data_IF_342861096234
#
_entry.id   IF_342861096234
#
_cell.length_a   1.000
_cell.length_b   1.000
_cell.length_c   1.000
_cell.angle_alpha   90.00
_cell.angle_beta   90.00
_cell.angle_gamma   90.00
#
_symmetry.space_group_name_H-M   'P 1'
#
loop_
_entity.id
_entity.type
_entity.pdbx_description
1 polymer ?
#
# COMPACT_ATOMS: atom_id res chain seq x y z
N UNK A 1 -14.68 -1.10 2.78
CA UNK A 1 -14.78 -2.57 2.16
C UNK A 1 -13.38 -2.82 1.67
N UNK A 2 -12.23 -3.12 2.67
CA UNK A 2 -10.98 -3.71 2.51
C UNK A 2 -10.63 -4.65 1.45
N UNK A 3 -9.95 -4.93 0.81
CA UNK A 3 -9.65 -5.93 -0.13
C UNK A 3 -9.04 -7.47 0.32
N UNK A 4 -10.28 -7.58 1.35
CA UNK A 4 -10.01 -9.07 1.71
C UNK A 4 -9.51 -10.10 0.75
N UNK A 5 -9.90 -10.14 -0.40
CA UNK A 5 -9.44 -10.92 -1.55
C UNK A 5 -8.91 -11.37 -1.99
N UNK A 6 -7.51 -10.71 -1.81
CA UNK A 6 -5.92 -11.46 -1.56
C UNK A 6 -5.46 -11.96 -0.87
N UNK A 7 -6.16 -12.44 1.02
CA UNK A 7 -5.38 -12.82 1.55
C UNK A 7 -5.89 -13.88 1.68
N UNK A 8 -7.34 -14.53 1.01
CA UNK A 8 -7.77 -15.90 0.97
C UNK A 8 -6.99 -16.90 0.44
N UNK A 9 -6.47 -16.13 -1.33
CA UNK A 9 -5.75 -16.87 -2.18
C UNK A 9 -4.45 -17.26 -1.28
N UNK A 10 -4.34 -16.31 -0.02
CA UNK A 10 -2.84 -16.73 -0.08
C UNK A 10 -2.84 -18.20 1.46
N UNK A 11 -4.08 -17.90 1.94
CA UNK A 11 -4.07 -19.07 3.03
C UNK A 11 -4.19 -20.34 2.20
N UNK A 12 -5.66 -20.34 1.13
CA UNK A 12 -5.94 -21.47 0.48
C UNK A 12 -4.71 -21.73 -0.53
N UNK A 13 -3.64 -20.87 -0.97
CA UNK A 13 -2.21 -21.18 -1.72
C UNK A 13 -1.17 -22.02 -0.39
N UNK A 14 -1.46 -21.56 0.28
CA UNK A 14 -0.54 -22.53 1.50
C UNK A 14 -0.96 -24.19 1.68
N UNK A 15 -2.34 -23.90 1.52
CA UNK A 15 -3.36 -25.08 2.13
C UNK A 15 -2.80 -26.27 0.35
N UNK A 16 -3.14 -25.77 -0.49
CA UNK A 16 -2.82 -26.73 -2.14
C UNK A 16 -0.85 -26.81 -2.10
N UNK A 17 -0.04 -25.96 -1.46
CA UNK A 17 1.26 -26.52 -1.32
C UNK A 17 1.36 -27.43 -0.35
N UNK A 18 0.49 -28.06 0.60
CA UNK A 18 0.92 -28.59 1.47
C UNK A 18 2.14 -28.22 2.77
N UNK A 19 2.09 -27.43 2.57
CA UNK A 19 3.39 -25.94 3.80
C UNK A 19 2.82 -26.38 4.65
N UNK A 20 1.83 -26.13 5.18
CA UNK A 20 1.26 -25.74 6.35
C UNK A 20 -0.31 -26.28 7.00
N UNK A 21 -0.11 -26.17 7.60
CA UNK A 21 -1.62 -26.73 8.51
C UNK A 21 -1.82 -25.39 9.42
N UNK A 22 -3.36 -25.48 9.20
CA UNK A 22 -4.30 -24.25 10.03
C UNK A 22 -5.13 -24.90 11.06
N UNK A 23 -4.61 -24.23 12.00
CA UNK A 23 -5.53 -24.71 13.61
C UNK A 23 -6.11 -23.19 13.87
N UNK A 24 -7.92 -23.43 13.58
CA UNK A 24 -8.87 -22.43 14.34
C UNK A 24 -9.54 -22.43 15.82
N UNK A 25 -9.84 -21.29 16.74
CA UNK A 25 -10.58 -21.53 17.62
C UNK A 25 -11.61 -21.91 17.44
N UNK A 26 -12.99 -22.24 17.83
CA UNK A 26 -14.61 -22.47 17.23
C UNK A 26 -14.99 -21.34 17.82
N UNK A 27 -14.92 -19.86 18.42
CA UNK A 27 -15.15 -18.88 18.43
C UNK A 27 -15.54 -17.84 17.40
N UNK A 28 -14.07 -18.77 16.28
CA UNK A 28 -14.00 -17.51 14.81
C UNK A 28 -14.74 -17.35 14.14
N UNK A 29 -15.58 -18.70 13.75
CA UNK A 29 -16.61 -19.04 12.95
C UNK A 29 -17.58 -17.96 12.42
N UNK A 30 -18.06 -16.78 13.66
CA UNK A 30 -19.34 -16.48 13.57
C UNK A 30 -19.03 -14.80 13.06
N UNK A 31 -17.60 -14.19 13.44
CA UNK A 31 -16.96 -13.26 13.11
C UNK A 31 -17.23 -13.19 11.85
N UNK A 32 -15.97 -14.03 11.44
CA UNK A 32 -15.64 -14.59 9.80
C UNK A 32 -16.91 -14.65 8.61
N UNK A 33 -17.79 -14.99 9.03
CA UNK A 33 -19.30 -15.18 8.53
C UNK A 33 -19.63 -13.51 8.30
N UNK A 34 -19.82 -12.30 9.40
CA UNK A 34 -20.13 -11.39 9.36
C UNK A 34 -18.92 -10.12 9.04
N UNK A 35 -18.33 -10.19 8.97
CA UNK A 35 -17.18 -9.48 7.85
C UNK A 35 -17.03 -9.54 6.34
N UNK A 36 -18.35 -9.77 5.92
CA UNK A 36 -18.74 -9.70 4.75
C UNK A 36 -17.86 -10.70 3.71
N UNK A 37 -18.91 -11.31 3.42
CA UNK A 37 -18.94 -12.16 2.14
C UNK A 37 -18.38 -13.78 2.19
N UNK A 38 -18.09 -14.68 2.82
CA UNK A 38 -17.92 -15.76 2.99
C UNK A 38 -16.29 -15.92 2.21
N UNK A 39 -15.56 -15.86 2.65
CA UNK A 39 -14.17 -16.63 2.79
C UNK A 39 -13.34 -16.17 3.77
N UNK A 40 -13.04 -16.99 4.44
CA UNK A 40 -11.79 -17.01 5.45
C UNK A 40 -11.94 -18.42 5.76
N UNK A 41 -10.66 -19.13 5.57
CA UNK A 41 -10.22 -20.54 5.56
C UNK A 41 -10.16 -20.54 6.93
N UNK A 42 -11.55 -21.13 7.41
CA UNK A 42 -11.55 -21.65 8.94
C UNK A 42 -11.43 -23.35 9.30
N UNK A 43 -9.84 -23.25 9.55
CA UNK A 43 -9.64 -25.26 9.64
C UNK A 43 -9.76 -24.88 10.68
N UNK A 44 -11.12 -25.81 11.47
CA UNK A 44 -11.28 -26.25 12.48
C UNK A 44 -10.34 -27.80 12.97
N UNK A 45 -9.27 -27.84 13.56
CA UNK A 45 -9.47 -28.96 14.09
C UNK A 45 -10.60 -29.24 15.33
N UNK A 46 -10.96 -30.36 14.28
CA UNK A 46 -12.11 -31.42 15.25
C UNK A 46 -10.94 -32.20 16.05
N UNK A 47 -11.40 -31.77 17.85
CA UNK A 47 -10.96 -32.49 19.26
C UNK A 47 -10.78 -33.81 18.37
N UNK A 48 -12.22 -34.14 17.53
CA UNK A 48 -12.13 -35.78 17.61
C UNK A 48 -11.82 -36.22 16.51
N UNK A 49 -10.93 -35.33 15.74
CA UNK A 49 -9.58 -35.78 14.99
C UNK A 49 -8.63 -35.74 15.60
N UNK A 50 -7.94 -37.08 16.41
CA UNK A 50 -6.71 -37.17 16.41
C UNK A 50 -5.98 -37.11 15.15
N UNK A 51 -4.98 -36.12 14.57
CA UNK A 51 -4.56 -36.35 13.61
C UNK A 51 -3.84 -37.80 13.35
N UNK A 52 -4.05 -38.81 12.58
CA UNK A 52 -4.17 -40.31 12.92
C UNK A 52 -2.56 -39.83 12.07
N UNK A 53 -1.36 -40.27 13.16
CA UNK A 53 0.08 -39.95 12.73
C UNK A 53 0.03 -38.38 12.44
N UNK A 54 1.27 -38.01 13.73
CA UNK A 54 2.67 -37.46 13.41
C UNK A 54 2.11 -36.15 12.03
N UNK A 55 2.05 -34.59 12.61
CA UNK A 55 1.62 -33.84 11.73
C UNK A 55 3.45 -33.52 11.15
N UNK A 56 3.75 -33.94 9.96
CA UNK A 56 5.14 -33.91 9.17
C UNK A 56 5.30 -32.73 8.85
N UNK A 57 4.97 -31.65 9.39
CA UNK A 57 5.40 -30.11 9.07
C UNK A 57 6.17 -29.25 9.64
N UNK A 58 7.05 -28.13 9.27
CA UNK A 58 8.20 -27.35 9.75
C UNK A 58 7.19 -25.79 10.50
N UNK A 59 6.22 -26.09 10.00
CA UNK A 59 5.57 -24.65 9.89
C UNK A 59 3.80 -24.63 10.25
N UNK A 60 3.50 -24.06 11.12
CA UNK A 60 2.40 -24.15 12.05
C UNK A 60 1.71 -22.23 11.74
N UNK A 61 0.41 -22.24 11.52
CA UNK A 61 -0.08 -20.82 11.25
C UNK A 61 -1.15 -20.90 12.43
N UNK A 62 -1.46 -19.85 13.24
CA UNK A 62 -2.01 -19.22 14.39
C UNK A 62 -3.16 -18.17 13.70
N UNK A 63 -4.19 -18.77 13.34
CA UNK A 63 -5.37 -17.43 13.11
C UNK A 63 -6.47 -17.17 14.05
N UNK A 64 -6.59 -16.15 14.68
CA UNK A 64 -6.88 -15.59 15.75
C UNK A 64 -7.77 -14.37 15.71
N UNK A 65 -9.52 -14.52 15.69
CA UNK A 65 -10.75 -13.33 15.58
C UNK A 65 -9.77 -12.56 17.13
N UNK A 66 -9.66 -13.23 18.39
CA UNK A 66 -9.47 -12.62 19.45
C UNK A 66 -8.11 -12.82 20.34
N UNK A 67 -7.34 -13.09 19.99
CA UNK A 67 -5.89 -13.15 20.91
C UNK A 67 -5.14 -13.99 19.84
N UNK A 68 -4.63 -13.57 19.10
CA UNK A 68 -3.95 -14.18 18.31
C UNK A 68 -2.50 -14.66 18.62
N UNK A 69 -1.87 -13.91 19.84
CA UNK A 69 -0.71 -14.27 20.58
C UNK A 69 -0.70 -14.95 21.26
N UNK A 70 -2.02 -15.49 22.26
CA UNK A 70 -2.27 -16.41 23.01
C UNK A 70 -2.39 -17.71 22.43
N UNK A 71 -2.79 -17.37 21.16
CA UNK A 71 -3.02 -18.88 20.50
C UNK A 71 -2.08 -19.56 19.84
N UNK A 72 -0.56 -18.59 19.92
CA UNK A 72 0.56 -18.72 18.93
C UNK A 72 1.26 -20.08 19.78
N UNK A 73 0.95 -19.07 21.29
CA UNK A 73 1.77 -19.66 22.61
C UNK A 73 1.35 -21.08 22.64
N UNK A 74 0.06 -21.39 22.87
CA UNK A 74 -0.33 -22.54 23.32
C UNK A 74 -0.27 -23.77 22.35
N UNK A 75 0.26 -23.10 21.03
CA UNK A 75 0.27 -24.02 19.34
C UNK A 75 1.99 -24.75 19.99
N UNK A 76 2.79 -23.43 20.31
CA UNK A 76 4.09 -23.72 20.65
C UNK A 76 4.68 -24.53 21.33
N UNK A 77 3.87 -24.48 23.06
CA UNK A 77 3.80 -25.46 23.55
C UNK A 77 3.49 -26.72 23.40
N UNK A 78 2.19 -27.14 22.74
CA UNK A 78 1.93 -28.22 21.84
C UNK A 78 2.80 -28.84 20.87
N UNK A 79 3.03 -27.78 20.22
CA UNK A 79 4.07 -28.61 18.79
C UNK A 79 5.53 -28.08 18.64
N UNK A 80 6.53 -28.44 19.97
CA UNK A 80 7.59 -27.90 20.27
C UNK A 80 8.17 -28.17 19.02
N UNK A 81 8.41 -29.23 17.96
CA UNK A 81 9.24 -29.39 16.70
C UNK A 81 8.75 -28.37 15.72
N UNK A 82 7.81 -27.84 15.52
CA UNK A 82 7.24 -26.50 14.13
C UNK A 82 7.04 -25.46 14.93
N UNK A 83 7.54 -24.54 13.98
CA UNK A 83 8.07 -23.07 13.71
C UNK A 83 5.95 -22.44 13.75
N UNK A 84 6.22 -21.91 14.95
CA UNK A 84 4.95 -21.11 15.11
C UNK A 84 4.49 -20.00 14.80
N UNK A 85 3.79 -19.08 14.08
CA UNK A 85 3.98 -17.82 13.18
C UNK A 85 2.38 -17.50 13.52
N UNK A 86 1.99 -16.11 13.78
CA UNK A 86 1.09 -15.79 13.89
C UNK A 86 0.43 -15.16 12.34
N UNK A 87 -1.12 -15.39 11.87
CA UNK A 87 -1.26 -14.92 10.58
C UNK A 87 -1.27 -13.30 11.05
N UNK A 88 -1.80 -12.60 11.17
CA UNK A 88 -1.37 -10.98 11.12
C UNK A 88 -0.31 -10.73 12.02
N UNK A 89 0.41 -10.70 12.67
CA UNK A 89 1.78 -10.18 13.37
C UNK A 89 2.45 -10.75 12.55
N UNK A 90 3.07 -12.10 11.76
CA UNK A 90 4.03 -12.85 10.84
C UNK A 90 3.82 -12.72 9.70
N UNK A 91 2.99 -13.41 9.00
CA UNK A 91 2.67 -13.46 7.63
C UNK A 91 1.58 -12.79 7.06
N UNK A 92 0.90 -11.86 7.36
CA UNK A 92 0.51 -10.82 7.17
C UNK A 92 1.65 -9.69 6.53
N UNK A 93 2.25 -9.49 8.09
CA UNK A 93 3.38 -8.34 7.96
C UNK A 93 4.38 -8.09 7.25
N UNK A 94 4.69 -9.61 6.78
CA UNK A 94 5.71 -9.99 6.02
C UNK A 94 5.28 -10.13 4.51
N UNK A 95 4.17 -10.58 4.48
CA UNK A 95 3.48 -10.46 3.12
C UNK A 95 3.31 -8.83 2.54
N UNK A 96 2.81 -7.64 3.72
CA UNK A 96 3.18 -6.61 3.29
C UNK A 96 3.93 -5.85 2.94
N UNK A 97 5.87 -6.59 3.21
CA UNK A 97 6.52 -6.05 2.73
C UNK A 97 7.21 -6.97 1.61
N UNK A 98 6.30 -7.13 0.94
CA UNK A 98 6.36 -8.83 0.18
C UNK A 98 7.86 -9.40 0.45
N UNK A 99 8.11 -9.60 1.38
CA UNK A 99 8.73 -10.81 1.87
C UNK A 99 8.13 -12.27 1.94
N UNK A 100 8.97 -13.20 1.77
CA UNK A 100 8.11 -14.57 2.10
C UNK A 100 7.43 -14.79 2.93
N UNK A 101 6.10 -15.05 3.61
CA UNK A 101 5.36 -15.00 4.82
C UNK A 101 6.05 -16.16 5.53
N UNK A 102 6.89 -17.20 4.58
CA UNK A 102 7.20 -18.64 5.84
C UNK A 102 8.60 -18.50 6.69
N UNK A 103 9.62 -17.34 5.68
CA UNK A 103 11.07 -17.28 6.07
C UNK A 103 11.34 -16.45 7.29
N UNK A 104 12.16 -17.66 7.87
CA UNK A 104 13.13 -16.66 8.85
C UNK A 104 13.49 -14.81 8.15
N UNK A 105 13.19 -13.86 9.15
CA UNK A 105 13.91 -12.68 9.29
C UNK A 105 15.27 -12.59 8.24
N UNK A 106 15.86 -13.33 9.53
CA UNK A 106 17.42 -13.20 9.33
C UNK A 106 18.11 -13.21 8.35
N UNK A 107 17.57 -13.22 7.33
CA UNK A 107 18.18 -13.25 5.92
C UNK A 107 17.94 -12.54 5.48
N UNK A 108 16.58 -11.64 5.18
CA UNK A 108 16.55 -10.45 4.88
C UNK A 108 17.26 -9.25 5.72
N UNK A 109 17.40 -9.56 7.15
CA UNK A 109 18.00 -8.46 8.29
C UNK A 109 19.20 -8.46 7.74
N UNK A 110 19.87 -9.83 7.02
CA UNK A 110 21.58 -9.22 6.34
C UNK A 110 21.40 -8.66 5.05
N UNK A 111 20.57 -8.66 4.61
CA UNK A 111 20.89 -7.61 2.94
C UNK A 111 21.44 -6.55 3.37
N UNK A 112 22.41 -5.60 2.82
CA UNK A 112 22.42 -4.43 2.99
C UNK A 112 21.34 -3.33 2.67
N UNK A 113 21.00 -2.57 4.01
CA UNK A 113 21.07 -1.13 3.85
C UNK A 113 20.69 -0.65 2.22
N UNK A 114 19.60 0.13 1.91
CA UNK A 114 20.00 0.62 0.65
C UNK A 114 20.35 2.07 0.62
N UNK A 115 21.82 2.41 -0.47
CA UNK A 115 21.94 3.63 -0.01
C UNK A 115 21.13 5.33 -0.04
N UNK A 116 20.26 5.12 -0.91
CA UNK A 116 19.72 5.83 -1.33
C UNK A 116 17.86 5.54 -0.83
N UNK A 117 17.28 6.66 0.08
CA UNK A 117 16.12 6.34 0.18
C UNK A 117 15.11 7.81 -0.12
N UNK A 118 14.01 7.56 -0.75
CA UNK A 118 12.99 8.60 -1.03
C UNK A 118 11.75 8.43 -1.08
N UNK A 119 10.57 9.79 -0.90
CA UNK A 119 9.35 9.10 -0.63
C UNK A 119 8.20 9.93 -2.18
N UNK A 120 7.71 9.22 -2.78
CA UNK A 120 7.29 10.48 -3.63
C UNK A 120 5.75 10.70 -2.42
N UNK A 121 5.46 12.38 -2.25
CA UNK A 121 4.21 12.77 -1.18
C UNK A 121 3.35 13.39 -1.79
N UNK A 122 2.35 13.13 -2.29
CA UNK A 122 1.08 13.80 -3.06
C UNK A 122 -0.04 13.65 -2.35
N UNK A 123 -1.39 14.15 -2.47
CA UNK A 123 -2.65 13.67 -2.48
C UNK A 123 -3.35 13.08 -3.17
N UNK A 124 -4.34 12.43 -3.02
CA UNK A 124 -4.80 11.25 -4.06
C UNK A 124 -5.43 11.89 -5.20
N UNK A 125 -5.57 11.02 -6.28
CA UNK A 125 -5.86 11.46 -7.16
C UNK A 125 -5.00 12.20 -8.01
N UNK A 126 -3.72 12.37 -7.65
CA UNK A 126 -2.63 13.29 -8.78
C UNK A 126 -2.05 12.63 -9.41
N UNK A 127 -2.43 11.22 -10.16
CA UNK A 127 -1.69 10.44 -11.16
C UNK A 127 -0.16 9.73 -10.54
N UNK A 128 -0.08 9.81 -9.65
CA UNK A 128 0.83 9.11 -8.67
C UNK A 128 1.34 7.58 -8.63
N UNK A 129 -0.09 7.10 -8.54
CA UNK A 129 0.25 5.39 -9.40
C UNK A 129 0.65 5.18 -11.06
N UNK A 130 0.32 6.16 -11.81
CA UNK A 130 0.90 6.34 -12.83
C UNK A 130 2.51 6.75 -12.82
N UNK A 131 2.30 7.86 -12.13
CA UNK A 131 4.19 8.69 -12.04
C UNK A 131 4.89 7.66 -11.46
N UNK A 132 4.73 6.95 -10.97
CA UNK A 132 5.40 5.84 -9.46
C UNK A 132 5.56 4.70 -10.27
N UNK A 133 4.86 3.84 -11.07
CA UNK A 133 4.70 3.03 -12.63
C UNK A 133 6.24 3.56 -13.34
N UNK A 134 6.01 4.43 -13.74
CA UNK A 134 7.14 5.37 -14.55
C UNK A 134 7.95 5.08 -14.19
N UNK A 135 8.71 5.08 -12.70
CA UNK A 135 9.70 5.45 -12.25
C UNK A 135 10.40 4.39 -11.58
N UNK A 136 9.61 3.22 -11.92
CA UNK A 136 9.98 2.03 -11.81
C UNK A 136 10.09 1.07 -12.50
N UNK A 137 9.83 1.56 -14.20
CA UNK A 137 9.83 1.27 -15.58
C UNK A 137 11.61 1.70 -15.76
N UNK A 138 12.26 2.65 -15.25
CA UNK A 138 13.31 2.84 -15.75
C UNK A 138 14.13 1.86 -15.30
N UNK A 139 13.99 1.37 -14.35
CA UNK A 139 14.70 0.13 -13.65
C UNK A 139 16.17 0.80 -12.88
N UNK A 140 16.20 1.96 -12.71
CA UNK A 140 17.16 2.55 -11.71
C UNK A 140 17.08 3.11 -10.58
N UNK A 141 15.48 3.69 -10.89
CA UNK A 141 15.00 4.18 -9.06
C UNK A 141 14.16 3.44 -8.35
N UNK A 142 15.15 2.31 -8.19
CA UNK A 142 14.38 0.86 -7.12
C UNK A 142 13.12 1.01 -8.06
N UNK A 143 11.45 0.18 -6.76
CA UNK A 143 10.76 -0.60 -7.15
C UNK A 143 9.37 0.30 -5.75
N UNK A 144 9.70 1.55 -6.38
CA UNK A 144 8.00 2.54 -5.78
C UNK A 144 7.75 1.99 -6.17
N UNK A 145 6.56 1.94 -4.58
CA UNK A 145 4.84 1.29 -4.92
C UNK A 145 4.38 2.11 -3.53
N UNK A 146 3.12 2.23 -3.10
CA UNK A 146 2.71 2.50 -2.08
C UNK A 146 2.26 1.44 -0.97
N UNK A 147 3.48 1.25 0.03
CA UNK A 147 3.26 0.56 1.05
C UNK A 147 2.34 0.72 2.06
N UNK A 148 2.45 1.72 2.25
CA UNK A 148 1.66 2.56 3.50
C UNK A 148 -0.23 2.07 3.13
N UNK A 149 -0.76 1.57 3.88
CA UNK A 149 -2.43 0.96 3.47
C UNK A 149 -3.09 1.09 4.21
N UNK A 150 -4.34 0.90 4.24
CA UNK A 150 -5.07 0.65 5.19
C UNK A 150 -5.06 -0.56 6.22
N UNK A 151 -4.52 -1.66 5.51
CA UNK A 151 -3.96 -2.64 6.34
C UNK A 151 -2.57 -1.99 7.80
N UNK A 152 -1.95 -1.59 7.33
CA UNK A 152 -0.59 -1.12 8.50
C UNK A 152 -1.55 0.23 9.19
N UNK A 153 -2.39 0.45 8.97
CA UNK A 153 -3.03 1.34 10.07
C UNK A 153 -4.02 0.31 11.06
N UNK A 154 -4.76 -0.47 10.30
CA UNK A 154 -5.30 -1.78 10.68
C UNK A 154 -4.46 -2.63 12.10
N UNK A 155 -3.19 -3.11 11.71
CA UNK A 155 -2.31 -3.55 12.15
C UNK A 155 -1.52 -2.73 13.29
N UNK A 156 -1.47 -1.36 12.94
CA UNK A 156 -0.46 -0.40 14.42
C UNK A 156 -1.80 -0.29 15.24
N UNK A 157 -3.13 -0.23 15.18
CA UNK A 157 -4.79 0.10 16.01
C UNK A 157 -4.69 -1.04 16.53
N UNK A 158 -4.39 -3.00 15.97
CA UNK A 158 -4.46 -4.05 17.42
C UNK A 158 -3.34 -4.92 17.46
N UNK A 159 -1.98 -3.74 17.81
CA UNK A 159 -0.95 -4.58 17.95
C UNK A 159 -0.88 -5.48 18.65
N UNK A 160 -1.56 -4.74 20.02
CA UNK A 160 -1.18 -6.20 20.86
C UNK A 160 -2.06 -7.52 21.18
N UNK A 161 -3.22 -7.53 20.44
CA UNK A 161 -3.81 -8.37 19.97
C UNK A 161 -3.30 -9.52 19.15
N UNK A 162 -1.89 -8.94 18.24
CA UNK A 162 -1.41 -9.50 16.93
C UNK A 162 -0.48 -9.96 16.82
N UNK A 163 0.66 -9.26 18.13
CA UNK A 163 1.88 -8.79 18.55
C UNK A 163 2.26 -8.17 17.18
N UNK A 164 2.11 -7.45 17.08
CA UNK A 164 2.30 -6.51 15.53
C UNK A 164 3.73 -5.40 16.10
N UNK A 165 4.58 -5.89 15.20
CA UNK A 165 5.94 -4.91 15.21
C UNK A 165 6.14 -3.91 14.24
N UNK A 166 5.78 -2.60 13.83
CA UNK A 166 6.21 -1.92 12.69
C UNK A 166 7.53 -2.00 11.87
N UNK A 167 8.27 -1.71 13.58
CA UNK A 167 9.74 -1.10 13.14
C UNK A 167 10.46 -2.48 13.12
N UNK A 168 10.43 -4.24 12.78
CA UNK A 168 10.48 -4.84 12.16
C UNK A 168 9.80 -4.81 10.73
N UNK A 169 8.68 -4.39 10.64
CA UNK A 169 8.01 -4.37 9.58
C UNK A 169 8.71 -3.71 8.24
N UNK A 170 9.14 -1.94 9.14
CA UNK A 170 9.79 -1.22 8.19
C UNK A 170 11.47 -1.83 7.82
N UNK A 171 12.22 -2.28 8.76
CA UNK A 171 13.15 -2.88 8.75
C UNK A 171 13.84 -3.86 7.30
N UNK A 172 12.25 -4.82 7.48
CA UNK A 172 11.75 -6.04 5.88
C UNK A 172 11.70 -5.07 5.05
N UNK A 173 10.89 -3.91 5.19
CA UNK A 173 10.08 -3.49 3.82
C UNK A 173 11.76 -2.61 2.95
N UNK A 174 12.37 -2.07 3.74
CA UNK A 174 13.64 -0.99 3.09
C UNK A 174 14.56 -1.45 2.62
N UNK A 175 14.33 -3.51 2.47
CA UNK A 175 15.64 -4.45 2.34
C UNK A 175 14.71 -4.93 1.18
N UNK A 176 13.91 -5.31 1.47
CA UNK A 176 12.91 -6.18 0.05
C UNK A 176 12.84 -5.42 -0.91
N UNK A 177 12.11 -4.25 -0.82
CA UNK A 177 11.66 -3.49 -1.69
C UNK A 177 12.21 -2.45 -2.29
N UNK A 178 14.18 -2.47 -2.13
CA UNK A 178 14.83 -1.93 -2.99
C UNK A 178 15.18 -2.73 -4.16
N UNK A 179 15.53 -1.44 -4.98
CA UNK A 179 16.53 -2.62 -6.32
C UNK A 179 17.86 -1.16 -6.74
N UNK A 180 18.83 -2.14 -7.02
CA UNK A 180 20.13 -1.02 -6.81
C UNK A 180 20.55 -0.44 -6.12
N UNK A 181 20.28 -0.68 -4.86
CA UNK A 181 20.42 0.40 -3.45
C UNK A 181 19.74 1.25 -3.40
N UNK A 182 18.38 1.54 -4.08
CA UNK A 182 17.39 2.33 -4.20
C UNK A 182 16.22 2.42 -3.20
N UNK A 183 15.73 2.32 -2.22
CA UNK A 183 14.55 2.34 -1.39
C UNK A 183 13.48 3.08 -1.82
N UNK A 184 12.32 2.84 -2.55
CA UNK A 184 11.37 4.41 -2.92
C UNK A 184 10.21 4.32 -2.71
N UNK A 185 8.91 4.98 -1.65
CA UNK A 185 7.50 4.81 -1.48
C UNK A 185 7.12 5.67 -2.03
N UNK A 186 6.13 5.50 -1.97
CA UNK A 186 4.69 6.54 -2.67
C UNK A 186 3.46 6.25 -0.72
N UNK A 187 3.85 7.95 -0.41
CA UNK A 187 3.18 8.64 0.82
C UNK A 187 1.71 9.52 0.23
N UNK A 188 0.59 8.85 0.38
CA UNK A 188 -0.60 9.62 0.28
C UNK A 188 -1.22 10.52 1.96
N UNK A 189 -1.01 11.51 1.37
CA UNK A 189 -1.57 12.27 2.91
C UNK A 189 -2.52 11.55 4.03
N UNK A 190 -3.28 11.49 3.32
CA UNK A 190 -4.46 10.46 4.35
C UNK A 190 -4.35 9.25 4.61
N UNK A 191 -3.45 8.47 4.40
CA UNK A 191 -2.99 7.59 5.28
C UNK A 191 -1.20 7.80 5.98
N UNK A 192 -0.69 8.44 5.79
CA UNK A 192 0.43 8.89 6.70
C UNK A 192 -0.13 9.98 7.90
N UNK A 193 -1.74 10.26 7.79
CA UNK A 193 -2.11 11.52 8.90
C UNK A 193 -2.78 10.00 9.58
N UNK A 194 -3.13 9.07 9.40
CA UNK A 194 -3.72 8.24 10.06
C UNK A 194 -3.15 7.02 10.83
N UNK A 195 -1.90 6.92 9.68
CA UNK A 195 -0.62 6.50 10.81
C UNK A 195 -0.10 7.15 11.80
N UNK A 196 0.66 8.20 12.39
CA UNK A 196 1.14 8.75 12.69
C UNK A 196 1.14 8.79 14.16
N UNK A 197 -0.38 8.96 14.37
CA UNK A 197 -0.94 9.20 16.18
C UNK A 197 -0.93 7.43 16.80
N UNK A 198 -0.74 6.66 15.84
CA UNK A 198 -1.12 5.15 16.48
C UNK A 198 0.54 4.49 16.10
N UNK A 199 1.96 5.03 16.06
CA UNK A 199 3.38 4.66 16.47
C UNK A 199 3.54 4.56 17.87
N UNK A 200 4.24 3.92 18.35
CA UNK A 200 4.82 3.85 19.28
C UNK A 200 5.92 5.22 19.42
N UNK A 201 6.82 5.25 20.47
CA UNK A 201 7.71 5.60 20.80
C UNK A 201 8.90 5.04 20.14
N UNK A 202 9.12 3.89 19.59
CA UNK A 202 10.12 3.38 19.15
C UNK A 202 10.31 3.61 17.65
N UNK A 203 8.63 3.21 17.33
CA UNK A 203 8.02 3.39 15.92
C UNK A 203 8.79 4.38 15.23
N UNK A 204 7.84 5.87 16.19
CA UNK A 204 7.83 7.18 15.77
C UNK A 204 9.74 7.15 15.84
N UNK A 205 10.03 6.51 16.42
CA UNK A 205 12.15 7.24 16.28
C UNK A 205 12.82 6.35 15.21
N UNK A 206 12.20 5.56 14.53
CA UNK A 206 12.85 4.73 13.83
C UNK A 206 12.25 5.74 12.32
N UNK A 207 10.72 5.97 12.15
CA UNK A 207 10.25 6.40 11.30
C UNK A 207 10.65 7.85 11.09
N UNK A 208 11.16 8.53 11.83
CA UNK A 208 11.60 9.99 11.71
C UNK A 208 13.66 9.54 11.60
N UNK A 209 14.39 8.57 11.83
CA UNK A 209 15.19 8.35 11.21
C UNK A 209 15.25 7.86 9.71
N UNK A 210 14.20 7.26 9.24
CA UNK A 210 14.41 7.22 8.17
C UNK A 210 13.95 8.17 6.60
N UNK A 211 13.28 9.18 7.42
CA UNK A 211 12.29 10.31 7.00
C UNK A 211 14.08 11.64 6.73
N UNK A 212 14.61 11.09 7.71
CA UNK A 212 16.16 12.44 7.70
C UNK A 212 17.10 12.28 6.81
N UNK A 213 16.86 10.83 6.35
CA UNK A 213 17.86 10.31 5.09
C UNK A 213 16.53 10.24 3.64
N UNK A 214 15.54 10.75 4.03
CA UNK A 214 14.80 10.87 2.40
C UNK A 214 14.73 11.96 2.09
N UNK A 215 15.33 11.62 0.65
CA UNK A 215 14.82 12.62 -0.36
C UNK A 215 13.47 12.51 -0.64
N UNK A 216 12.63 14.00 -0.80
CA UNK A 216 11.46 14.04 -0.84
C UNK A 216 10.73 14.32 -2.52
N UNK A 217 9.81 13.74 -3.10
CA UNK A 217 9.33 13.86 -4.54
C UNK A 217 8.25 14.14 -4.25
N UNK A 218 7.53 15.91 -4.41
CA UNK A 218 6.35 16.37 -3.69
C UNK A 218 5.73 16.19 -5.27
N UNK A 219 4.61 15.06 -5.44
CA UNK A 219 4.13 14.76 -6.75
C UNK A 219 2.52 16.12 -6.44
N UNK A 220 2.46 16.51 -7.31
CA UNK A 220 1.13 17.67 -7.54
C UNK A 220 0.19 17.21 -8.50
N UNK A 221 -0.88 18.13 -8.76
CA UNK A 221 -1.84 17.91 -10.28
C UNK A 221 -2.26 19.64 -9.98
N UNK A 222 -1.65 20.46 -11.06
CA UNK A 222 -2.14 21.59 -11.40
C UNK A 222 -3.48 21.83 -11.18
N UNK A 223 -4.61 21.00 -11.97
CA UNK A 223 -5.75 21.27 -12.00
C UNK A 223 -6.51 20.20 -11.12
N UNK A 224 -6.60 20.91 -10.12
CA UNK A 224 -7.42 20.67 -8.95
C UNK A 224 -9.21 20.23 -9.12
N UNK A 225 -9.40 20.67 -9.66
CA UNK A 225 -10.86 20.69 -10.39
C UNK A 225 -11.29 19.19 -11.14
N UNK A 226 -10.58 19.45 -12.55
CA UNK A 226 -9.99 17.53 -12.61
C UNK A 226 -9.72 16.47 -11.84
N UNK A 227 -8.83 17.16 -11.31
CA UNK A 227 -8.61 16.26 -9.79
C UNK A 227 -9.91 15.48 -9.38
N UNK A 228 -10.40 16.56 -8.58
CA UNK A 228 -11.81 16.49 -7.73
C UNK A 228 -12.75 15.67 -8.37
N UNK A 229 -13.03 16.05 -9.75
CA UNK A 229 -13.88 15.24 -10.93
C UNK A 229 -13.63 13.99 -10.98
N UNK A 230 -12.19 13.72 -11.34
CA UNK A 230 -11.64 11.56 -11.32
C UNK A 230 -11.57 11.43 -9.65
N UNK A 231 -11.96 12.03 -8.47
CA UNK A 231 -12.26 11.24 -7.27
C UNK A 231 -13.82 10.94 -7.32
N UNK A 232 -14.05 11.93 -7.49
CA UNK A 232 -15.83 11.20 -7.54
C UNK A 232 -16.51 10.37 -8.53
N UNK A 233 -15.60 10.29 -9.49
CA UNK A 233 -16.30 9.11 -10.87
C UNK A 233 -15.41 7.64 -9.97
N UNK A 234 -14.22 8.07 -9.83
CA UNK A 234 -13.91 6.64 -8.90
C UNK A 234 -14.54 6.33 -7.57
N UNK A 235 -15.09 7.05 -6.86
CA UNK A 235 -15.65 6.83 -5.83
C UNK A 235 -16.81 6.48 -6.51
N UNK A 236 -18.05 6.54 -7.50
CA UNK A 236 -18.87 6.26 -7.85
C UNK A 236 -19.08 4.67 -8.41
N UNK A 237 -17.77 5.05 -9.21
CA UNK A 237 -17.60 3.19 -10.18
C UNK A 237 -17.11 2.37 -9.18
N UNK A 238 -15.84 2.74 -8.33
CA UNK A 238 -15.56 1.70 -7.21
C UNK A 238 -14.08 1.48 -8.28
N UNK A 239 -13.76 2.26 -9.06
CA UNK A 239 -12.79 2.17 -9.75
C UNK A 239 -11.69 3.03 -9.62
N UNK A 240 -10.61 3.02 -9.11
CA UNK A 240 -9.29 3.57 -9.31
C UNK A 240 -8.10 3.73 -10.30
N UNK A 241 -8.06 2.70 -10.90
CA UNK A 241 -6.67 2.45 -11.69
C UNK A 241 -7.80 1.07 -12.64
N UNK A 242 -6.94 1.07 -13.82
CA UNK A 242 -7.20 0.65 -15.49
C UNK A 242 -6.11 0.11 -15.89
N UNK A 243 -5.84 -1.00 -16.03
CA UNK A 243 -4.19 -1.61 -16.77
C UNK A 243 -4.47 -2.75 -17.80
N UNK A 244 -5.73 -2.84 -17.96
CA UNK A 244 -6.24 -3.57 -19.20
C UNK A 244 -7.25 -2.88 -20.34
N UNK A 245 -7.18 -3.30 -21.67
CA UNK A 245 -7.81 -2.75 -22.73
C UNK A 245 -9.26 -3.25 -22.16
N UNK A 246 -9.72 -4.16 -22.13
CA UNK A 246 -10.64 -4.87 -21.83
C UNK A 246 -11.22 -4.12 -20.20
N UNK A 247 -10.38 -3.98 -19.20
CA UNK A 247 -11.22 -3.24 -18.21
C UNK A 247 -11.15 -1.96 -18.45
N UNK A 248 -10.74 -0.64 -19.58
CA UNK A 248 -10.88 0.13 -19.71
C UNK A 248 -12.37 0.24 -20.77
N UNK A 249 -12.80 -0.96 -21.21
CA UNK A 249 -13.87 0.09 -22.22
C UNK A 249 -15.30 -0.44 -20.89
N UNK A 250 -15.17 -1.65 -19.81
CA UNK A 250 -16.26 -1.76 -18.70
C UNK A 250 -16.23 -0.47 -17.69
N UNK A 251 -14.88 0.39 -17.69
CA UNK A 251 -14.64 1.47 -16.92
C UNK A 251 -15.70 2.36 -17.02
N UNK A 252 -15.59 2.91 -18.76
CA UNK A 252 -15.78 3.88 -19.86
C UNK A 252 -17.28 3.65 -20.02
N UNK A 253 -18.25 2.64 -19.34
CA UNK A 253 -19.67 2.24 -19.68
C UNK A 253 -19.79 2.52 -18.45
N UNK A 254 -19.33 1.95 -17.12
CA UNK A 254 -19.73 1.97 -15.95
C UNK A 254 -19.85 3.54 -15.30
N UNK A 255 -18.71 4.72 -16.29
CA UNK A 255 -18.60 5.91 -16.08
C UNK A 255 -19.57 6.95 -16.89
N UNK A 256 -20.39 6.88 -18.07
CA UNK A 256 -21.10 7.20 -18.32
C UNK A 256 -22.23 7.48 -17.25
N UNK A 257 -22.74 6.40 -16.74
CA UNK A 257 -23.86 6.24 -16.00
C UNK A 257 -23.59 7.55 -14.61
N UNK A 258 -22.40 7.73 -14.30
CA UNK A 258 -22.33 8.82 -13.35
C UNK A 258 -22.83 9.87 -13.77
N UNK A 259 -23.98 10.85 -12.88
CA UNK A 259 -24.89 11.62 -13.06
C UNK A 259 -23.64 12.80 -12.20
N UNK A 260 -23.60 14.15 -12.95
CA UNK A 260 -23.35 15.15 -11.88
C UNK A 260 -23.47 15.47 -10.55
N UNK A 261 -23.03 15.81 -9.78
CA UNK A 261 -23.27 15.85 -8.49
C UNK A 261 -22.09 16.84 -8.17
N UNK A 262 -22.93 18.19 -7.56
CA UNK A 262 -21.68 19.70 -7.66
C UNK A 262 -21.62 19.72 -5.76
N UNK A 263 -22.20 19.42 -5.27
CA UNK A 263 -21.47 19.23 -3.68
C UNK A 263 -20.64 17.92 -3.36
N UNK A 264 -21.08 16.90 -4.10
CA UNK A 264 -19.74 15.49 -4.30
C UNK A 264 -18.56 15.95 -4.89
N UNK A 265 -18.35 16.82 -5.48
CA UNK A 265 -17.22 17.16 -6.53
C UNK A 265 -16.58 18.83 -5.48
N UNK A 266 -17.54 19.18 -4.76
CA UNK A 266 -17.21 20.27 -4.25
C UNK A 266 -16.28 19.64 -2.87
N UNK A 267 -17.03 19.08 -2.24
CA UNK A 267 -16.27 18.16 -1.04
C UNK A 267 -14.96 17.50 -1.25
N UNK A 268 -15.06 17.06 -3.05
CA UNK A 268 -13.64 16.76 -3.09
C UNK A 268 -12.29 17.52 -3.53
N UNK A 269 -13.09 18.44 -4.18
CA UNK A 269 -12.41 20.00 -4.25
C UNK A 269 -11.30 20.19 -3.17
N UNK A 270 -12.11 20.30 -2.12
CA UNK A 270 -12.20 20.99 -0.70
C UNK A 270 -11.24 20.20 -0.24
N UNK A 271 -11.41 18.96 -0.06
CA UNK A 271 -10.45 17.90 0.73
C UNK A 271 -9.07 18.14 0.05
N UNK A 272 -9.01 17.81 -1.31
CA UNK A 272 -8.13 17.99 -1.87
C UNK A 272 -7.27 18.75 -1.68
N UNK A 273 -7.66 20.31 -1.47
CA UNK A 273 -7.03 21.67 -1.30
C UNK A 273 -6.42 21.42 0.68
N UNK A 274 -7.42 20.97 1.07
CA UNK A 274 -6.80 20.53 2.58
C UNK A 274 -5.45 19.97 2.69
N UNK A 275 -5.78 18.75 2.14
CA UNK A 275 -4.91 17.38 1.86
C UNK A 275 -3.44 18.66 1.13
N UNK A 276 -3.18 19.09 0.40
CA UNK A 276 -1.97 20.36 -0.13
C UNK A 276 -1.44 20.57 0.45
N UNK A 277 -2.41 21.69 1.53
CA UNK A 277 -2.03 22.82 2.97
C UNK A 277 -1.24 21.82 4.27
N UNK A 278 -1.52 20.82 4.36
CA UNK A 278 -1.17 19.66 5.21
C UNK A 278 0.20 19.59 4.75
N UNK A 279 0.19 18.92 3.17
CA UNK A 279 1.81 18.24 2.84
C UNK A 279 2.33 19.63 2.78
N UNK A 280 1.89 20.71 2.45
CA UNK A 280 2.99 21.90 2.62
C UNK A 280 3.53 21.88 3.97
N UNK A 281 2.80 22.34 4.72
CA UNK A 281 3.07 22.51 6.23
C UNK A 281 3.77 21.81 6.65
N UNK A 282 3.81 20.10 6.52
CA UNK A 282 4.51 19.17 6.45
C UNK A 282 5.77 19.37 6.11
N UNK A 283 6.16 19.79 4.74
CA UNK A 283 7.03 19.76 4.10
C UNK A 283 7.86 20.91 4.81
N UNK A 284 7.36 21.90 5.05
CA UNK A 284 8.20 22.81 5.39
C UNK A 284 8.77 22.46 6.92
N UNK A 285 8.59 21.84 7.66
CA UNK A 285 8.95 21.22 9.11
C UNK A 285 9.81 20.18 8.93
N UNK A 286 10.12 19.48 7.80
CA UNK A 286 11.11 18.56 7.49
C UNK A 286 12.15 18.96 7.16
N UNK A 287 12.04 20.12 6.63
CA UNK A 287 13.52 20.38 6.41
C UNK A 287 14.63 19.56 5.53
N UNK A 288 13.74 18.69 4.82
CA UNK A 288 14.89 17.72 3.76
C UNK A 288 14.02 18.41 2.36
N UNK A 289 15.78 18.12 1.30
CA UNK A 289 15.52 18.69 -0.03
C UNK A 289 14.24 17.95 -0.04
N UNK A 290 13.64 18.92 -1.38
CA UNK A 290 12.43 18.81 -2.03
C UNK A 290 12.32 18.74 -3.43
N UNK A 291 12.09 17.89 -4.51
CA UNK A 291 11.50 18.08 -5.79
C UNK A 291 10.49 18.54 -6.06
N UNK A 292 9.74 19.56 -6.53
CA UNK A 292 8.29 19.90 -6.68
C UNK A 292 8.27 19.03 -7.80
N UNK A 293 7.43 18.49 -8.02
CA UNK A 293 6.72 17.84 -9.72
C UNK A 293 5.50 18.36 -9.84
N UNK A 294 5.30 18.46 -11.18
CA UNK A 294 3.57 18.85 -11.36
C UNK A 294 3.18 17.68 -12.62
N UNK A 295 2.40 16.73 -11.88
CA UNK A 295 1.41 15.70 -13.18
C UNK A 295 1.62 15.89 -14.36
N UNK A 296 1.16 17.06 -14.93
CA UNK A 296 0.71 17.82 -16.29
C UNK A 296 2.05 17.80 -17.27
N UNK A 297 3.32 18.14 -16.36
CA UNK A 297 4.53 18.72 -17.39
C UNK A 297 5.24 16.97 -16.89
N UNK A 298 5.08 16.14 -16.26
CA UNK A 298 5.97 15.08 -16.48
C UNK A 298 4.72 14.13 -17.80
N UNK A 299 3.69 14.47 -17.68
CA UNK A 299 2.81 13.92 -18.78
C UNK A 299 3.29 14.25 -20.11
N UNK A 300 3.69 15.73 -20.50
CA UNK A 300 4.33 16.32 -21.63
C UNK A 300 6.02 16.03 -22.20
N UNK A 301 6.37 16.20 -21.29
CA UNK A 301 8.00 15.44 -21.34
C UNK A 301 8.28 14.78 -20.19
N UNK A 302 8.04 13.49 -20.14
CA UNK A 302 8.30 12.38 -19.45
C UNK A 302 9.93 11.89 -19.18
N UNK A 303 10.70 11.95 -20.52
CA UNK A 303 12.19 11.40 -20.00
C UNK A 303 12.95 13.14 -19.68
N UNK A 304 12.55 13.99 -19.59
CA UNK A 304 13.08 15.70 -19.05
C UNK A 304 12.55 15.44 -17.26
N UNK A 305 12.11 15.29 -17.26
CA UNK A 305 11.38 15.13 -15.72
C UNK A 305 11.91 14.03 -14.87
N UNK A 306 12.41 12.74 -15.62
CA UNK A 306 12.62 11.47 -15.11
C UNK A 306 14.28 11.51 -15.03
N UNK A 307 14.75 12.57 -15.55
CA UNK A 307 16.00 12.90 -15.50
C UNK A 307 16.63 13.64 -14.83
N UNK A 308 15.45 14.88 -14.49
CA UNK A 308 15.77 15.44 -13.08
C UNK A 308 15.54 15.13 -12.37
N UNK A 309 14.07 14.29 -11.90
CA UNK A 309 14.22 13.25 -10.85
C UNK A 309 15.47 12.37 -10.16
N UNK A 310 15.69 11.98 -11.37
CA UNK A 310 17.36 10.47 -10.94
C UNK A 310 18.35 11.70 -10.70
N UNK A 311 18.53 12.49 -11.15
CA UNK A 311 19.54 13.68 -10.49
C UNK A 311 19.34 14.22 -9.29
N UNK A 312 18.44 14.62 -9.17
CA UNK A 312 17.81 14.83 -7.84
C UNK A 312 17.92 13.83 -6.50
N UNK A 313 17.44 12.78 -7.29
CA UNK A 313 17.26 11.39 -6.24
C UNK A 313 18.50 10.46 -5.04
N UNK A 314 19.46 10.72 -6.71
CA UNK A 314 20.42 10.17 -6.68
C UNK A 314 22.11 11.68 -6.19
N UNK A 315 21.91 12.75 -6.92
CA UNK A 315 22.87 13.84 -6.48
C UNK A 315 23.85 12.87 -7.38
N UNK A 316 23.79 12.78 -8.93
CA UNK A 316 24.48 12.50 -9.76
C UNK A 316 23.95 12.81 -11.09
N UNK A 317 25.08 13.30 -12.51
CA UNK A 317 24.16 12.99 -13.70
C UNK A 317 23.37 12.03 -14.38
N UNK A 318 21.93 12.18 -14.93
CA UNK A 318 21.19 11.33 -15.16
C UNK A 318 21.55 10.51 -16.56
N UNK A 319 21.68 9.27 -16.61
CA UNK A 319 22.20 8.59 -17.87
C UNK A 319 20.77 8.60 -18.57
N UNK A 320 21.19 8.33 -19.95
CA UNK A 320 20.36 7.71 -20.53
C UNK A 320 18.83 7.55 -19.75
N UNK A 321 17.55 7.59 -20.04
CA UNK A 321 16.32 6.64 -19.30
C UNK A 321 15.68 6.30 -20.41
N UNK A 322 15.33 4.96 -20.50
CA UNK A 322 14.30 4.58 -21.54
C UNK A 322 12.70 4.90 -20.78
N UNK A 323 12.11 5.52 -21.60
CA UNK A 323 11.21 5.88 -21.09
C UNK A 323 9.69 4.66 -21.40
N UNK A 324 9.72 3.70 -21.03
CA UNK A 324 8.94 2.60 -21.46
C UNK A 324 7.18 2.66 -21.03
N UNK A 325 6.25 2.67 -21.73
CA UNK A 325 4.77 2.86 -21.62
C UNK A 325 4.48 2.29 -20.03
N UNK A 326 3.95 2.88 -19.60
CA UNK A 326 3.05 2.07 -18.38
C UNK A 326 1.88 1.12 -18.66
N UNK A 327 1.78 0.58 -17.55
CA UNK A 327 0.56 -0.71 -17.90
C UNK A 327 -0.44 0.20 -17.16
N UNK A 328 -0.28 1.33 -16.74
CA UNK A 328 -1.63 2.29 -16.08
C UNK A 328 -2.45 3.04 -17.09
N UNK A 329 -3.36 3.09 -17.97
CA UNK A 329 -4.10 3.76 -18.37
C UNK A 329 -4.50 5.25 -17.42
N UNK A 330 -5.02 6.25 -18.44
CA UNK A 330 -5.32 7.34 -18.00
C UNK A 330 -6.79 7.57 -18.46
N UNK A 331 -7.35 7.77 -17.32
CA UNK A 331 -8.61 7.81 -16.94
C UNK A 331 -9.59 8.76 -17.16
N UNK A 332 -9.50 9.78 -17.92
CA UNK A 332 -10.08 11.42 -17.89
C UNK A 332 -10.08 11.67 -19.29
N UNK A 333 -11.39 11.65 -19.67
CA UNK A 333 -11.92 11.54 -21.56
C UNK A 333 -12.98 13.12 -21.22
N UNK A 334 -13.73 13.14 -22.40
CA UNK A 334 -14.95 13.90 -22.64
C UNK A 334 -15.80 14.11 -20.65
N UNK A 335 -15.89 13.21 -20.48
CA UNK A 335 -16.90 12.85 -19.64
C UNK A 335 -16.44 13.57 -18.24
N UNK A 336 -15.38 13.43 -17.90
CA UNK A 336 -14.87 14.38 -16.51
C UNK A 336 -14.23 15.82 -17.47
N UNK A 337 -14.47 15.99 -18.39
CA UNK A 337 -13.66 17.45 -19.26
C UNK A 337 -15.38 18.22 -19.36
N UNK A 338 -16.46 17.09 -19.14
CA UNK A 338 -17.70 18.28 -19.29
C UNK A 338 -18.14 18.42 -17.63
N UNK A 339 -17.81 17.55 -17.29
CA UNK A 339 -18.22 17.46 -15.51
C UNK A 339 -17.26 19.20 -14.93
N UNK A 340 -15.97 18.26 -15.11
CA UNK A 340 -15.35 19.51 -15.11
C UNK A 340 -15.76 21.32 -15.05
N UNK A 341 -15.83 21.33 -16.78
CA UNK A 341 -16.66 22.48 -17.22
C UNK A 341 -17.45 23.10 -16.55
N UNK A 342 -18.41 22.23 -16.03
CA UNK A 342 -20.13 22.75 -14.96
C UNK A 342 -19.64 23.27 -14.07
N UNK A 343 -18.40 22.38 -13.16
CA UNK A 343 -17.83 22.45 -11.91
C UNK A 343 -17.58 24.03 -11.64
N UNK A 344 -16.67 24.16 -12.38
CA UNK A 344 -16.12 25.37 -12.66
C UNK A 344 -17.21 26.75 -13.22
N UNK A 345 -17.88 26.51 -13.93
CA UNK A 345 -19.06 27.38 -14.15
C UNK A 345 -20.08 27.52 -12.80
N UNK A 346 -20.42 26.57 -12.22
CA UNK A 346 -21.24 26.81 -10.97
C UNK A 346 -20.49 27.55 -9.77
N UNK A 347 -19.11 27.16 -9.34
CA UNK A 347 -17.86 27.84 -8.94
C UNK A 347 -17.60 29.06 -8.54
N UNK A 348 -17.44 29.42 -10.32
CA UNK A 348 -17.03 30.81 -10.67
C UNK A 348 -15.14 30.34 -10.28
N UNK A 349 -14.86 29.55 -10.79
CA UNK A 349 -13.55 29.17 -11.27
C UNK A 349 -12.56 29.08 -12.27
#
# INVERSE_FOLDING_TARGET
>A
MFRAVKKLKLLQRFQEAGDVRIAADPGCADFLRSYRGGAYAALLLDDRSSPSGQIHGGHLIAISTDDETRLKQRLAERFPHATVAGFIGDVALRAAAHADPLADDTGIRRESEPSKLYAVVCGPRTGSTWFVNLLRETGRLGRPTEHLRPLTVFMARHRDRFAVDLSRWLALLVRQEQKNRVFGTKIIDDFAISLAPLLSGNERAMVQSLAAKTRIVRLHRRDRVAQAVSEYIADATKVWHVRTNEAMAAYSEAKETVSYDYEHILASYRRHRAAEATIDGWLVRTGQPVLNVVYEDVLAAPETHLREIYSFLRSEPAPILQVSSTRYQRLGDAVNEEMARRFRAESGL
#
